data_IF_861585634400
#
_entry.id   IF_861585634400
#
_cell.length_a   1.000
_cell.length_b   1.000
_cell.length_c   1.000
_cell.angle_alpha   90.00
_cell.angle_beta   90.00
_cell.angle_gamma   90.00
#
_symmetry.space_group_name_H-M   'P 1'
#
loop_
_entity.id
_entity.type
_entity.pdbx_description
1 polymer ?
#
# COMPACT_ATOMS: atom_id res chain seq x y z
N UNK A 1 8.22 32.97 8.49
CA UNK A 1 7.79 31.72 8.84
C UNK A 1 7.64 31.09 7.26
N UNK A 2 8.51 29.97 6.37
CA UNK A 2 8.03 29.41 4.79
C UNK A 2 7.01 28.18 5.07
N UNK A 3 6.19 28.13 4.61
CA UNK A 3 5.52 27.42 4.01
C UNK A 3 5.93 26.49 3.54
N UNK A 4 5.56 25.08 3.70
CA UNK A 4 6.70 23.57 2.96
C UNK A 4 5.65 22.92 2.45
N UNK A 5 5.96 22.44 1.17
CA UNK A 5 5.30 21.39 0.73
C UNK A 5 5.97 20.23 1.08
N UNK A 6 5.86 18.93 2.18
CA UNK A 6 6.36 18.02 2.73
C UNK A 6 5.85 16.70 2.22
N UNK A 7 6.70 15.98 2.94
CA UNK A 7 5.63 14.16 2.91
C UNK A 7 5.79 14.08 4.29
N UNK A 8 4.53 13.79 4.74
CA UNK A 8 4.38 12.98 5.79
C UNK A 8 4.18 11.52 5.67
N UNK A 9 4.74 10.84 7.11
CA UNK A 9 4.86 9.33 6.87
C UNK A 9 3.67 8.71 7.39
N UNK A 10 2.96 8.08 6.89
CA UNK A 10 2.26 7.17 7.33
C UNK A 10 2.29 5.53 6.95
N UNK A 11 1.54 4.58 7.53
CA UNK A 11 1.76 3.49 7.24
C UNK A 11 2.52 2.54 7.88
N UNK A 12 2.87 1.48 7.79
CA UNK A 12 3.54 0.28 8.97
C UNK A 12 4.77 0.24 8.59
N UNK A 13 5.40 -0.37 9.46
CA UNK A 13 6.82 -0.71 9.50
C UNK A 13 6.89 -1.70 8.29
N UNK A 14 8.20 -1.28 7.79
CA UNK A 14 8.56 -1.94 5.84
C UNK A 14 7.63 -1.50 4.94
N UNK A 15 6.54 -0.86 5.46
CA UNK A 15 5.41 -0.19 4.24
C UNK A 15 5.20 0.55 4.43
N UNK A 16 6.15 1.86 3.61
CA UNK A 16 5.90 3.17 4.12
C UNK A 16 4.86 4.11 3.12
N UNK A 17 4.36 4.93 3.43
CA UNK A 17 3.09 5.01 2.76
C UNK A 17 3.15 6.92 2.94
N UNK A 18 2.90 8.00 1.92
CA UNK A 18 3.31 9.46 2.89
C UNK A 18 1.97 10.12 2.26
N UNK A 19 1.81 10.71 3.10
CA UNK A 19 0.97 12.10 2.38
C UNK A 19 1.59 13.20 2.00
N UNK A 20 1.28 14.10 0.58
CA UNK A 20 2.16 15.60 0.22
C UNK A 20 0.78 16.25 0.97
N UNK A 21 1.44 17.03 1.66
CA UNK A 21 1.14 18.02 2.44
C UNK A 21 1.82 19.49 2.63
N UNK A 22 0.54 20.15 2.80
CA UNK A 22 1.05 21.61 2.97
C UNK A 22 1.20 22.14 4.38
N UNK A 23 2.34 22.65 4.62
CA UNK A 23 2.55 22.63 6.12
C UNK A 23 3.57 23.88 6.76
N UNK A 24 3.44 24.35 7.83
CA UNK A 24 4.15 25.52 8.20
C UNK A 24 5.71 24.52 8.54
N UNK A 25 6.60 24.99 8.33
CA UNK A 25 8.12 24.17 8.04
C UNK A 25 8.81 23.99 10.17
N UNK A 26 8.02 24.74 10.84
CA UNK A 26 8.54 24.47 12.04
C UNK A 26 7.26 23.57 12.82
N UNK A 27 6.11 23.03 12.13
CA UNK A 27 5.58 22.09 12.21
C UNK A 27 5.93 20.69 12.63
N UNK A 28 5.80 19.52 13.33
CA UNK A 28 6.29 18.27 13.32
C UNK A 28 6.17 17.70 12.22
N UNK A 29 6.68 16.51 11.48
CA UNK A 29 6.40 16.24 10.50
C UNK A 29 5.36 15.60 9.93
N UNK A 30 4.86 14.63 11.22
CA UNK A 30 3.46 14.23 11.33
C UNK A 30 2.34 15.08 12.33
N UNK A 31 2.74 16.06 12.00
CA UNK A 31 2.06 17.07 12.80
C UNK A 31 0.94 17.81 12.07
N UNK A 32 -0.24 18.54 12.68
CA UNK A 32 -0.63 19.28 12.15
C UNK A 32 -0.61 19.94 10.62
N UNK A 33 -1.40 19.91 9.54
CA UNK A 33 -1.41 20.67 8.18
C UNK A 33 -2.29 21.39 8.11
N UNK A 34 -1.87 22.24 7.01
CA UNK A 34 -3.08 22.91 6.47
C UNK A 34 -3.91 22.40 5.23
N UNK A 35 -3.15 22.07 4.17
CA UNK A 35 -3.89 21.12 3.20
C UNK A 35 -2.81 19.76 2.66
N UNK A 36 -4.24 18.70 2.35
CA UNK A 36 -3.59 17.66 2.07
C UNK A 36 -3.13 17.73 0.37
N UNK A 37 -2.02 17.64 -0.29
CA UNK A 37 -2.25 17.51 -1.66
C UNK A 37 -2.41 16.46 -2.16
N UNK A 38 -2.08 15.34 -1.40
CA UNK A 38 -2.15 13.86 -2.48
C UNK A 38 -1.31 13.02 -1.88
N UNK A 39 -1.28 11.97 -2.73
CA UNK A 39 -0.62 10.93 -1.33
C UNK A 39 0.90 10.19 -2.70
N UNK A 40 1.53 9.55 -2.00
CA UNK A 40 2.54 8.67 -2.29
C UNK A 40 2.95 7.62 -2.01
N UNK A 41 2.51 6.37 -2.72
CA UNK A 41 3.25 5.30 -2.25
C UNK A 41 4.43 4.77 -2.96
N UNK A 42 5.55 4.70 -2.46
CA UNK A 42 7.03 3.99 -3.07
C UNK A 42 6.79 1.91 -3.15
N UNK A 43 5.94 2.21 -2.55
CA UNK A 43 5.80 0.63 -2.42
C UNK A 43 5.62 -0.28 -3.74
N UNK A 44 5.07 0.48 -4.68
CA UNK A 44 4.61 0.16 -5.94
C UNK A 44 5.26 0.42 -7.13
N UNK A 45 5.59 -0.41 -8.10
CA UNK A 45 6.79 -0.24 -9.11
C UNK A 45 5.28 -0.49 -10.15
N UNK A 46 5.31 0.94 -11.05
CA UNK A 46 5.73 2.17 -10.67
C UNK A 46 4.85 2.37 -9.50
N UNK A 47 5.36 4.08 -8.89
CA UNK A 47 5.48 4.32 -8.16
C UNK A 47 4.05 5.28 -8.02
N UNK A 48 2.87 4.82 -7.32
CA UNK A 48 1.87 5.13 -7.09
C UNK A 48 1.55 6.60 -6.60
N UNK A 49 1.73 7.92 -7.36
CA UNK A 49 0.88 8.89 -7.27
C UNK A 49 -0.01 9.73 -7.76
N UNK A 50 -0.64 10.13 -6.81
CA UNK A 50 -2.19 11.15 -6.98
C UNK A 50 -1.76 12.17 -6.21
N UNK A 51 -2.37 13.65 -6.97
CA UNK A 51 -1.61 14.35 -6.67
C UNK A 51 -2.92 15.42 -7.14
N UNK A 52 -3.42 16.70 -6.38
CA UNK A 52 -4.18 17.54 -6.94
C UNK A 52 -3.36 18.64 -7.24
N UNK A 53 -3.77 18.28 -8.54
CA UNK A 53 -2.76 19.40 -9.52
C UNK A 53 -2.91 20.84 -9.31
N UNK A 54 -4.19 21.61 -8.92
CA UNK A 54 -4.47 23.12 -8.87
C UNK A 54 -4.38 23.40 -7.84
N UNK A 55 -4.90 22.96 -6.74
CA UNK A 55 -4.45 23.18 -5.42
C UNK A 55 -2.83 23.20 -5.17
N UNK A 56 -2.05 22.35 -5.93
CA UNK A 56 -0.54 22.06 -5.43
C UNK A 56 -0.09 23.53 -6.18
N UNK A 57 -0.41 23.56 -7.52
CA UNK A 57 -0.23 24.85 -7.77
C UNK A 57 -0.47 26.26 -7.61
N UNK A 58 -1.63 26.46 -6.82
CA UNK A 58 -1.68 27.87 -6.21
C UNK A 58 -0.87 27.66 -4.82
N UNK A 59 -0.56 26.69 -4.17
CA UNK A 59 0.73 27.09 -3.22
C UNK A 59 1.84 27.39 -3.10
N UNK A 60 2.46 26.57 -4.67
CA UNK A 60 3.38 26.94 -5.43
C UNK A 60 3.44 28.30 -5.56
N UNK A 61 2.41 29.19 -6.03
CA UNK A 61 2.40 30.56 -7.31
C UNK A 61 2.20 31.51 -5.75
N UNK A 62 1.67 30.78 -4.49
CA UNK A 62 1.59 31.71 -3.28
C UNK A 62 3.04 31.68 -2.06
N UNK A 63 4.24 30.82 -3.00
CA UNK A 63 5.08 31.00 -2.13
C UNK A 63 5.75 29.90 -1.39
N UNK A 64 5.12 28.70 -1.20
CA UNK A 64 5.25 27.57 -0.74
C UNK A 64 6.61 26.92 -1.83
N UNK A 65 7.56 26.39 -0.48
CA UNK A 65 8.93 25.72 -0.67
C UNK A 65 9.07 24.28 -0.82
N UNK A 66 8.91 23.35 -1.82
CA UNK A 66 8.95 22.00 -1.78
C UNK A 66 10.68 21.60 -1.36
N UNK A 67 10.29 20.44 -0.55
CA UNK A 67 11.55 19.27 -0.04
C UNK A 67 11.68 18.64 -1.03
N UNK A 68 13.06 18.17 -1.32
CA UNK A 68 13.71 17.67 -1.85
C UNK A 68 12.90 16.34 -2.96
N UNK A 69 12.14 15.35 -2.04
CA UNK A 69 11.53 14.23 -2.35
C UNK A 69 10.19 14.75 -3.39
N UNK A 70 9.95 15.87 -2.43
CA UNK A 70 8.18 16.68 -3.04
C UNK A 70 8.22 16.92 -4.41
N UNK A 71 9.45 18.19 -4.54
CA UNK A 71 10.10 18.53 -5.62
C UNK A 71 10.04 17.71 -6.98
N UNK A 72 10.68 16.27 -6.55
CA UNK A 72 10.70 15.51 -7.75
C UNK A 72 9.54 15.14 -7.93
N UNK A 73 8.30 14.60 -7.17
CA UNK A 73 7.38 14.16 -6.94
C UNK A 73 6.05 14.95 -8.00
N UNK A 74 6.46 16.31 -7.79
CA UNK A 74 5.67 17.64 -8.29
C UNK A 74 6.37 17.68 -9.59
N UNK A 75 7.36 17.91 -9.91
CA UNK A 75 8.24 17.72 -11.44
C UNK A 75 8.16 16.30 -12.25
N UNK A 76 7.72 15.01 -11.77
CA UNK A 76 7.22 14.27 -12.31
C UNK A 76 5.88 14.29 -12.79
N UNK A 77 5.13 14.63 -12.10
CA UNK A 77 3.47 14.94 -12.95
C UNK A 77 3.37 16.56 -13.55
N UNK A 78 4.01 17.38 -13.59
CA UNK A 78 4.52 18.38 -14.56
C UNK A 78 4.02 19.74 -13.38
N UNK A 79 3.32 19.56 -12.27
CA UNK A 79 3.23 21.14 -11.57
C UNK A 79 4.37 22.17 -11.52
N UNK A 80 5.52 21.63 -11.26
CA UNK A 80 6.17 22.94 -11.90
C UNK A 80 6.88 23.50 -12.44
N UNK A 81 6.61 22.45 -13.73
CA UNK A 81 6.61 22.92 -15.30
C UNK A 81 5.27 23.63 -15.84
N UNK A 82 3.91 23.50 -15.58
CA UNK A 82 3.04 24.56 -15.52
C UNK A 82 3.48 26.08 -14.63
N UNK A 83 4.05 25.75 -13.59
CA UNK A 83 4.65 27.22 -12.60
C UNK A 83 5.67 27.70 -13.41
N UNK A 84 6.35 27.09 -14.35
CA UNK A 84 7.14 28.35 -14.81
C UNK A 84 6.85 28.43 -16.37
N UNK A 85 6.30 27.89 -16.54
CA UNK A 85 5.41 28.19 -17.87
C UNK A 85 4.59 29.66 -17.90
N UNK A 86 3.70 29.28 -16.85
CA UNK A 86 3.13 31.33 -16.12
C UNK A 86 3.89 31.72 -15.63
N UNK A 87 4.86 31.34 -14.71
CA UNK A 87 5.60 32.53 -14.91
C UNK A 87 6.85 33.16 -16.07
N UNK A 88 6.91 33.09 -16.93
CA UNK A 88 6.62 33.22 -18.50
C UNK A 88 5.51 34.28 -19.16
N UNK A 89 4.35 34.07 -18.80
CA UNK A 89 3.21 34.35 -19.32
C UNK A 89 3.14 35.78 -18.33
N UNK A 90 3.64 35.41 -16.94
CA UNK A 90 3.33 36.57 -16.40
C UNK A 90 4.25 37.73 -16.54
N UNK A 91 5.45 37.06 -16.95
CA UNK A 91 6.44 38.34 -17.58
C UNK A 91 6.25 38.65 -19.21
N UNK A 92 4.91 38.31 -19.92
CA UNK A 92 4.72 38.67 -21.23
C UNK A 92 5.84 38.22 -21.77
N UNK A 93 6.19 37.29 -21.89
CA UNK A 93 7.50 36.54 -22.61
C UNK A 93 7.00 35.43 -23.37
N UNK A 94 5.78 34.52 -23.40
CA UNK A 94 4.89 33.90 -23.60
C UNK A 94 3.23 33.96 -23.70
N UNK A 95 2.33 33.65 -24.43
CA UNK A 95 0.83 33.93 -24.33
C UNK A 95 0.36 32.57 -23.46
N UNK A 96 -1.09 32.82 -22.75
CA UNK A 96 -1.50 31.49 -22.23
C UNK A 96 -1.60 30.09 -23.14
N UNK A 97 -2.26 30.33 -23.96
CA UNK A 97 -2.35 29.53 -25.18
C UNK A 97 -0.77 28.49 -25.68
N UNK A 98 0.28 29.17 -25.65
CA UNK A 98 1.42 28.91 -26.44
C UNK A 98 1.86 28.40 -25.04
N UNK A 99 2.19 28.37 -23.39
CA UNK A 99 2.28 27.84 -22.09
C UNK A 99 1.22 26.45 -22.33
N UNK A 100 0.17 26.84 -22.41
CA UNK A 100 -0.71 25.14 -22.54
C UNK A 100 -0.19 24.37 -23.52
N UNK A 101 -0.50 24.74 -24.91
CA UNK A 101 0.50 23.57 -26.14
C UNK A 101 1.21 23.28 -26.02
N UNK A 102 2.64 23.98 -24.95
CA UNK A 102 3.93 23.68 -24.32
C UNK A 102 3.63 22.35 -23.24
N UNK A 103 2.71 22.69 -22.75
CA UNK A 103 2.07 21.65 -21.24
C UNK A 103 2.03 20.56 -21.71
N UNK A 104 1.58 20.80 -22.32
CA UNK A 104 0.11 19.13 -22.81
C UNK A 104 1.12 18.55 -24.10
N UNK A 105 2.13 18.89 -24.88
CA UNK A 105 2.96 18.65 -25.55
C UNK A 105 4.13 17.36 -24.72
N UNK A 106 4.59 17.88 -23.47
CA UNK A 106 5.20 17.91 -22.50
C UNK A 106 4.46 16.65 -21.88
N UNK A 107 3.25 16.75 -21.40
CA UNK A 107 2.59 15.44 -20.40
C UNK A 107 2.30 14.20 -21.48
N UNK A 108 2.20 14.43 -22.84
CA UNK A 108 2.47 13.41 -23.81
C UNK A 108 3.60 12.76 -24.20
N UNK A 109 4.70 13.40 -23.74
CA UNK A 109 5.81 13.12 -23.89
C UNK A 109 6.53 12.21 -22.80
N UNK A 110 6.13 12.96 -21.91
CA UNK A 110 6.24 11.93 -20.35
C UNK A 110 5.00 10.43 -20.01
N UNK A 111 4.07 10.81 -20.50
CA UNK A 111 3.13 9.69 -20.21
C UNK A 111 3.23 8.91 -21.47
N UNK A 112 4.03 8.47 -22.40
CA UNK A 112 4.81 8.15 -23.64
C UNK A 112 5.77 7.10 -22.70
N UNK A 113 6.66 7.78 -22.24
CA UNK A 113 8.20 7.43 -21.27
C UNK A 113 7.53 6.42 -20.42
N UNK A 114 6.11 6.89 -19.18
CA UNK A 114 5.62 6.24 -18.57
C UNK A 114 4.92 4.82 -18.91
N UNK A 115 4.39 4.68 -20.02
CA UNK A 115 3.99 3.79 -20.52
C UNK A 115 5.10 3.02 -21.39
N UNK A 116 6.02 3.00 -22.11
CA UNK A 116 7.13 2.60 -21.84
C UNK A 116 7.97 1.61 -20.47
N UNK A 117 7.61 2.21 -19.62
CA UNK A 117 8.41 1.72 -18.35
C UNK A 117 7.47 0.69 -18.05
N UNK A 118 6.30 1.30 -17.92
CA UNK A 118 4.99 0.06 -17.37
C UNK A 118 5.45 -0.87 -17.73
N UNK A 119 5.09 -1.23 -19.27
CA UNK A 119 5.16 -2.21 -20.45
C UNK A 119 6.41 -3.29 -20.69
N UNK A 120 7.31 -2.73 -20.00
CA UNK A 120 8.51 -3.48 -19.60
C UNK A 120 8.60 -3.57 -18.62
N UNK A 121 8.41 -3.31 -17.23
CA UNK A 121 7.97 -3.56 -16.33
C UNK A 121 7.04 -5.15 -16.35
N UNK A 122 5.64 -4.91 -16.73
CA UNK A 122 5.03 -6.01 -17.27
C UNK A 122 5.69 -7.24 -17.70
N UNK A 123 6.38 -7.18 -19.03
CA UNK A 123 6.80 -8.02 -19.35
C UNK A 123 8.13 -8.80 -18.84
N UNK A 124 9.43 -8.21 -17.99
CA UNK A 124 10.21 -7.89 -17.10
C UNK A 124 9.38 -9.47 -15.85
N UNK A 125 7.79 -9.26 -15.15
CA UNK A 125 7.43 -9.47 -14.45
C UNK A 125 6.57 -10.67 -15.22
N UNK A 126 5.78 -10.55 -16.15
CA UNK A 126 5.79 -12.34 -16.92
C UNK A 126 6.71 -12.92 -17.22
N UNK A 127 8.09 -12.79 -17.77
CA UNK A 127 8.71 -13.64 -17.73
C UNK A 127 9.70 -14.07 -16.44
N UNK A 128 9.61 -13.45 -15.18
CA UNK A 128 10.24 -13.71 -14.01
C UNK A 128 9.04 -14.71 -13.65
N UNK A 129 7.64 -14.91 -13.61
CA UNK A 129 6.91 -14.99 -13.03
C UNK A 129 6.56 -16.76 -13.67
N UNK A 130 6.57 -16.77 -15.25
CA UNK A 130 7.25 -18.11 -15.73
C UNK A 130 8.00 -19.02 -15.54
N UNK A 131 9.33 -18.19 -15.54
CA UNK A 131 10.45 -19.18 -15.07
C UNK A 131 10.26 -19.72 -13.57
N UNK A 132 9.97 -18.76 -12.70
CA UNK A 132 9.26 -19.80 -11.40
C UNK A 132 7.94 -20.67 -11.47
N UNK A 133 7.40 -20.75 -11.93
CA UNK A 133 6.57 -21.82 -12.57
C UNK A 133 6.97 -23.10 -13.11
N UNK A 134 7.90 -22.74 -14.31
CA UNK A 134 8.81 -23.58 -14.64
C UNK A 134 9.47 -24.47 -13.59
N UNK A 135 10.15 -23.65 -13.14
CA UNK A 135 11.27 -24.44 -11.94
C UNK A 135 10.53 -25.09 -10.90
N UNK A 136 9.19 -24.97 -10.32
CA UNK A 136 8.04 -25.49 -9.41
C UNK A 136 7.43 -26.37 -10.20
N UNK A 137 7.12 -26.61 -11.57
CA UNK A 137 6.99 -27.78 -12.34
C UNK A 137 7.81 -29.27 -12.53
N UNK A 138 9.32 -28.46 -13.13
CA UNK A 138 10.43 -29.24 -12.28
C UNK A 138 10.81 -30.28 -11.39
N UNK A 139 10.60 -29.70 -10.05
CA UNK A 139 10.84 -29.67 -8.58
C UNK A 139 9.70 -30.19 -8.42
N UNK A 140 8.45 -30.56 -9.07
CA UNK A 140 7.18 -31.35 -8.55
C UNK A 140 7.36 -32.42 -9.63
N UNK A 141 7.68 -32.47 -10.53
CA UNK A 141 7.71 -33.73 -11.45
C UNK A 141 9.23 -34.32 -10.58
N UNK A 142 10.03 -34.15 -10.58
CA UNK A 142 11.33 -34.43 -9.78
C UNK A 142 10.46 -35.43 -8.54
N UNK A 143 9.55 -34.84 -7.66
CA UNK A 143 9.36 -35.42 -6.61
C UNK A 143 8.08 -36.22 -6.65
N UNK A 144 7.28 -36.40 -7.51
CA UNK A 144 6.26 -37.33 -8.41
C UNK A 144 7.26 -38.48 -8.93
N UNK A 145 8.06 -38.36 -9.55
CA UNK A 145 9.05 -39.32 -9.88
C UNK A 145 9.90 -40.12 -8.82
N UNK A 146 9.88 -39.40 -7.85
CA UNK A 146 10.89 -40.36 -6.67
C UNK A 146 9.97 -40.92 -5.66
N UNK A 147 8.36 -40.76 -5.61
CA UNK A 147 7.72 -41.49 -4.69
C UNK A 147 7.10 -42.57 -6.05
N UNK A 148 6.63 -42.68 -6.84
CA UNK A 148 6.12 -44.07 -7.29
C UNK A 148 7.36 -45.11 -8.04
N UNK A 149 8.62 -44.98 -7.53
CA UNK A 149 9.31 -46.29 -7.53
C UNK A 149 9.30 -46.83 -5.81
N UNK A 150 8.46 -46.36 -4.77
CA UNK A 150 8.29 -46.86 -3.46
C UNK A 150 7.09 -47.39 -3.00
N UNK A 151 6.06 -47.32 -4.15
CA UNK A 151 4.78 -48.47 -3.86
C UNK A 151 4.90 -49.50 -4.46
N UNK A 152 6.05 -49.83 -4.91
CA UNK A 152 6.17 -51.69 -5.63
C UNK A 152 6.55 -52.68 -3.98
N UNK A 153 7.12 -51.79 -3.39
CA UNK A 153 7.79 -52.37 -2.14
C UNK A 153 6.99 -52.75 -0.88
N UNK A 154 5.58 -51.86 -0.73
CA UNK A 154 4.88 -52.54 0.79
C UNK A 154 3.15 -52.96 0.36
N UNK A 155 2.99 -53.60 -0.91
CA UNK A 155 1.85 -54.43 -0.49
C UNK A 155 1.95 -55.78 -0.39
N UNK A 156 2.07 -56.40 0.71
CA UNK A 156 1.20 -57.50 1.27
C UNK A 156 1.90 -57.67 2.49
N UNK A 157 0.47 -58.34 3.38
CA UNK A 157 0.38 -57.65 4.41
C UNK A 157 0.73 -58.41 5.92
N UNK A 158 0.86 -58.13 6.99
CA UNK A 158 -0.31 -58.71 8.02
C UNK A 158 -0.81 -57.74 9.31
N UNK A 159 -2.31 -58.05 9.30
CA UNK A 159 -2.84 -58.09 10.70
C UNK A 159 -2.45 -58.92 11.20
N UNK A 160 -2.01 -58.29 13.11
CA UNK A 160 -3.22 -58.94 14.60
C UNK A 160 -3.16 -57.68 15.58
N UNK A 161 -4.53 -57.59 15.40
CA UNK A 161 -5.60 -57.83 15.98
C UNK A 161 -4.78 -58.18 17.87
N UNK A 162 -5.91 -56.65 18.78
CA UNK A 162 -6.09 -56.34 19.70
C UNK A 162 -6.61 -57.75 21.19
N UNK A 163 -6.31 -57.76 21.97
CA UNK A 163 -6.86 -58.13 23.28
C UNK A 163 -6.48 -57.43 24.44
N UNK A 164 -7.50 -56.82 25.14
CA UNK A 164 -8.20 -56.05 26.69
C UNK A 164 -6.80 -55.69 27.71
N UNK A 165 -7.28 -54.35 28.07
CA UNK A 165 -8.38 -54.25 29.23
C UNK A 165 -8.42 -54.58 30.71
N UNK A 166 -8.27 -53.94 31.47
CA UNK A 166 -8.55 -54.17 32.91
C UNK A 166 -8.36 -52.72 33.31
N UNK A 167 -10.18 -52.74 33.68
CA UNK A 167 -10.93 -51.26 34.44
C UNK A 167 -10.77 -52.23 35.95
N UNK A 168 -10.61 -50.83 36.49
CA UNK A 168 -11.38 -50.89 37.97
C UNK A 168 -11.44 -49.26 38.68
N UNK A 169 -12.59 -48.95 38.32
CA UNK A 169 -13.48 -48.39 39.09
C UNK A 169 -13.15 -47.99 40.31
N UNK A 170 -13.61 -46.91 41.12
CA UNK A 170 -14.28 -45.43 41.28
C UNK A 170 -13.50 -44.44 42.27
N UNK A 171 -13.50 -43.22 42.51
CA UNK A 171 -14.63 -42.17 42.07
C UNK A 171 -14.41 -40.78 42.32
N UNK A 172 -15.37 -40.33 41.78
CA UNK A 172 -15.44 -39.00 42.25
C UNK A 172 -15.34 -37.34 41.73
N UNK A 173 -15.66 -36.77 40.32
CA UNK A 173 -16.35 -35.68 40.56
C UNK A 173 -15.47 -34.62 40.86
N UNK A 174 -15.13 -33.37 39.97
CA UNK A 174 -16.06 -32.56 39.92
C UNK A 174 -15.34 -31.89 38.84
N UNK A 175 -15.95 -30.83 38.35
CA UNK A 175 -15.27 -29.94 36.96
C UNK A 175 -14.66 -29.63 35.69
N UNK A 176 -15.49 -29.63 34.66
CA UNK A 176 -15.11 -29.25 33.14
C UNK A 176 -15.19 -27.96 33.05
N UNK A 177 -13.96 -27.63 32.33
CA UNK A 177 -13.83 -27.02 31.80
C UNK A 177 -14.74 -25.25 31.49
N UNK A 178 -13.92 -23.78 31.78
CA UNK A 178 -14.12 -23.34 30.52
C UNK A 178 -13.03 -21.71 30.60
N UNK A 179 -12.47 -22.00 29.86
CA UNK A 179 -10.83 -21.45 28.93
C UNK A 179 -11.87 -19.78 28.31
N UNK A 180 -11.45 -18.92 28.54
CA UNK A 180 -10.92 -17.54 27.61
C UNK A 180 -12.47 -17.08 27.62
N UNK A 181 -12.05 -15.72 28.77
CA UNK A 181 -12.37 -14.14 28.97
C UNK A 181 -12.60 -14.13 27.24
N UNK A 182 -13.17 -12.75 27.05
CA UNK A 182 -13.41 -11.65 25.99
C UNK A 182 -14.66 -10.91 26.45
N UNK A 183 -14.31 -9.92 27.70
CA UNK A 183 -14.89 -8.48 27.41
C UNK A 183 -14.64 -7.62 26.16
N UNK A 184 -15.00 -6.76 25.45
CA UNK A 184 -16.58 -6.17 25.78
C UNK A 184 -16.74 -4.57 24.63
N UNK A 185 -17.63 -3.69 24.80
CA UNK A 185 -19.14 -3.72 25.07
C UNK A 185 -19.77 -3.05 23.49
N UNK A 186 -21.30 -3.42 23.24
CA UNK A 186 -22.20 -1.74 23.25
C UNK A 186 -23.81 -2.63 23.58
N UNK A 187 -24.44 -1.56 23.41
CA UNK A 187 -25.73 -1.20 23.98
C UNK A 187 -26.61 -2.04 25.20
N UNK A 188 -27.26 -1.80 26.10
CA UNK A 188 -28.06 -0.87 25.86
C UNK A 188 -28.91 -0.34 27.28
N UNK A 189 -28.80 1.09 27.46
CA UNK A 189 -29.41 0.99 28.87
C UNK A 189 -30.97 1.82 28.72
N UNK A 190 -31.85 1.17 29.17
CA UNK A 190 -33.23 1.37 28.96
C UNK A 190 -33.85 1.14 30.31
N UNK A 191 -34.49 2.15 30.77
CA UNK A 191 -35.65 2.09 31.93
C UNK A 191 -35.80 1.78 33.49
N UNK A 192 -35.80 2.64 34.09
CA UNK A 192 -36.06 2.82 35.23
C UNK A 192 -37.19 3.83 35.78
N UNK A 193 -38.54 3.54 35.43
CA UNK A 193 -39.20 4.77 35.73
C UNK A 193 -40.10 4.82 37.02
N UNK A 194 -39.87 5.84 38.05
CA UNK A 194 -40.64 6.22 39.07
C UNK A 194 -40.99 7.66 39.44
N UNK A 195 -42.16 8.23 39.37
CA UNK A 195 -43.01 9.19 39.36
C UNK A 195 -42.55 10.39 40.22
N UNK A 196 -43.40 11.42 40.00
CA UNK A 196 -43.89 12.38 40.84
C UNK A 196 -44.24 12.36 42.38
N UNK A 197 -43.19 13.45 42.38
CA UNK A 197 -44.26 14.51 43.50
C UNK A 197 -43.51 15.79 43.54
#
# INVERSE_FOLDING_TARGET
MPLKIRLQRHGRKAKPYFWIVVADSRAKRDGKFIEKLGIYNPTTNPATIELDFDNSLKHLLNGAQPTDTARRILSYKGVLYKKHLLGGVAKGALTEEEAEKKFEAWMKDKEGKIMDKTSKIEKAKADARAEALAKEKEVSDKRVAEVAPEEEVAEEPKADEAVAETETKEEAKTEEAKEETKEDPKSSDKEDEKKEA
#
